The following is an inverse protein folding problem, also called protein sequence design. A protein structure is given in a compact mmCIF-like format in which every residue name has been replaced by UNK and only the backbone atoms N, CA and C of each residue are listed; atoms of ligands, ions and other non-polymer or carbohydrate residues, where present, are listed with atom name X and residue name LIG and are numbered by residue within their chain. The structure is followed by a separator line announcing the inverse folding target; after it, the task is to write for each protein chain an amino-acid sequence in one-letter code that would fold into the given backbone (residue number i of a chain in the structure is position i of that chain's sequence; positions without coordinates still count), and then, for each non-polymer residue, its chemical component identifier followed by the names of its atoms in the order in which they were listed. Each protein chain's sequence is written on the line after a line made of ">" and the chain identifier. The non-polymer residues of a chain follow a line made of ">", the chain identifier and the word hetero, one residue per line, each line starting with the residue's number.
data_IF_937083563632
#
_entry.id   IF_937083563632
#
_cell.length_a   1.000
_cell.length_b   1.000
_cell.length_c   1.000
_cell.angle_alpha   90.00
_cell.angle_beta   90.00
_cell.angle_gamma   90.00
#
_symmetry.space_group_name_H-M   'P 1'
#
loop_
_entity.id
_entity.type
_entity.pdbx_description
1 polymer ?
#
# COMPACT_ATOMS: atom_id res chain seq x y z
N UNK A 1 -3.59 -12.08 -6.38
CA UNK A 1 -2.37 -11.95 -4.92
C UNK A 1 -3.02 -9.88 -5.19
N UNK A 2 -3.10 -10.26 -3.77
CA UNK A 2 -3.10 -9.07 -3.52
C UNK A 2 -1.47 -7.99 -3.17
N UNK A 3 -1.77 -6.49 -3.40
CA UNK A 3 -0.57 -5.64 -3.40
C UNK A 3 -0.65 -4.47 -2.53
N UNK A 4 0.43 -4.08 -2.12
CA UNK A 4 0.27 -2.62 -1.55
C UNK A 4 1.07 -1.83 -1.88
N UNK A 5 1.48 -0.51 -1.67
CA UNK A 5 2.08 0.65 -2.53
C UNK A 5 2.95 1.36 -1.53
N UNK A 6 4.43 0.94 -1.59
CA UNK A 6 5.54 1.31 -0.66
C UNK A 6 5.93 2.79 -1.63
N UNK A 7 6.13 4.10 -0.32
CA UNK A 7 7.31 5.40 -0.60
C UNK A 7 8.86 5.29 0.88
N UNK A 8 9.29 4.50 0.48
CA UNK A 8 10.72 4.45 1.49
C UNK A 8 9.81 3.57 2.92
N UNK A 9 9.52 4.28 3.73
CA UNK A 9 9.01 3.43 4.98
C UNK A 9 7.35 3.61 5.34
N UNK A 10 6.69 4.60 4.13
CA UNK A 10 5.62 4.76 3.92
C UNK A 10 4.68 3.59 3.03
N UNK A 11 3.27 3.56 3.59
CA UNK A 11 2.59 2.61 2.95
C UNK A 11 1.61 3.68 1.86
N UNK A 12 1.49 3.76 1.16
CA UNK A 12 -0.23 4.71 0.68
C UNK A 12 -1.61 4.20 0.98
N UNK A 13 -1.88 5.04 1.47
CA UNK A 13 -3.51 4.64 1.69
C UNK A 13 -4.70 5.22 1.05
N UNK A 14 -4.62 6.13 0.17
CA UNK A 14 -5.62 6.98 -0.26
C UNK A 14 -5.49 8.12 -1.16
N UNK A 15 -5.70 8.55 -2.34
CA UNK A 15 -5.72 10.09 -2.89
C UNK A 15 -6.40 11.33 -1.93
N UNK A 16 -6.15 12.30 -1.89
CA UNK A 16 -6.89 13.37 -1.25
C UNK A 16 -6.99 14.75 -2.22
N UNK A 17 -7.86 14.87 -3.09
CA UNK A 17 -7.99 15.67 -4.32
C UNK A 17 -6.33 15.13 -5.10
N UNK A 18 -5.43 16.47 -5.15
CA UNK A 18 -4.64 16.06 -5.66
C UNK A 18 -2.83 15.60 -5.75
N UNK A 19 -3.19 15.35 -3.88
CA UNK A 19 -2.64 14.65 -2.91
C UNK A 19 -2.54 13.10 -2.74
N UNK A 20 -1.25 12.74 -2.37
CA UNK A 20 -1.42 11.40 -1.81
C UNK A 20 -1.19 11.19 -0.32
N UNK A 21 -2.11 10.49 0.03
CA UNK A 21 -1.82 10.21 1.67
C UNK A 21 -1.44 8.64 1.71
N UNK A 22 -0.13 9.18 2.76
CA UNK A 22 0.63 7.84 3.00
C UNK A 22 0.34 7.62 4.24
N UNK A 23 0.71 6.74 5.12
CA UNK A 23 0.88 5.81 6.30
C UNK A 23 2.38 5.50 7.03
N UNK A 24 2.76 6.00 7.43
CA UNK A 24 4.09 5.41 8.58
C UNK A 24 4.22 4.13 9.06
N UNK A 25 4.98 3.41 8.78
CA UNK A 25 5.37 2.07 9.27
C UNK A 25 5.75 2.28 10.27
N UNK A 26 6.34 2.99 11.10
CA UNK A 26 6.73 2.91 13.22
C UNK A 26 5.22 2.90 13.39
N UNK A 27 4.30 3.06 12.71
CA UNK A 27 2.62 3.17 13.57
C UNK A 27 2.36 1.59 13.10
N UNK A 28 2.23 0.87 14.97
CA UNK A 28 1.47 -0.50 15.07
C UNK A 28 0.32 -0.76 14.27
N UNK A 29 0.42 -1.84 13.06
CA UNK A 29 -0.08 -2.01 11.89
C UNK A 29 -0.41 -1.49 10.58
N UNK A 30 0.73 -0.17 10.24
CA UNK A 30 0.34 0.64 9.49
C UNK A 30 0.16 0.28 8.24
N UNK A 31 1.00 -0.97 7.86
CA UNK A 31 1.08 -1.67 6.77
C UNK A 31 -0.77 -2.65 6.00
N UNK A 32 -1.16 -3.18 7.54
CA UNK A 32 -3.05 -3.63 6.83
C UNK A 32 -3.91 -2.09 7.19
N UNK A 33 -3.24 -1.26 7.26
CA UNK A 33 -4.41 0.19 6.71
C UNK A 33 -3.80 0.77 5.82
N UNK A 34 -2.54 -0.16 5.01
CA UNK A 34 -2.62 0.68 3.56
C UNK A 34 -3.78 0.12 2.83
N UNK A 35 -3.78 0.64 1.53
CA UNK A 35 -4.82 0.55 0.46
C UNK A 35 -4.36 -1.16 -0.47
N UNK A 36 -5.47 -2.19 -0.74
CA UNK A 36 -5.05 -3.18 -1.24
C UNK A 36 -5.40 -3.09 -2.63
N UNK A 37 -4.34 -3.37 -3.15
CA UNK A 37 -4.67 -3.27 -4.75
C UNK A 37 -4.67 -5.14 -5.15
N UNK A 38 -6.29 -5.26 -5.68
CA UNK A 38 -6.53 -6.65 -6.33
C UNK A 38 -5.93 -6.93 -7.44
N UNK A 39 -5.24 -5.53 -7.67
CA UNK A 39 -4.33 -5.84 -9.29
C UNK A 39 -3.01 -5.08 -9.18
N UNK A 40 -2.14 -5.94 -9.44
CA UNK A 40 -0.92 -5.35 -9.91
C UNK A 40 -0.59 -4.38 -10.52
N UNK A 41 -1.35 -3.90 -11.78
CA UNK A 41 -0.92 -2.74 -12.65
C UNK A 41 -1.63 -1.80 -12.21
N UNK A 42 -2.30 -2.14 -11.47
CA UNK A 42 -3.25 -0.85 -10.58
C UNK A 42 -2.32 -0.44 -9.57
N UNK A 43 -1.30 -1.02 -8.56
CA UNK A 43 -0.33 -0.70 -7.72
C UNK A 43 0.64 -0.20 -8.86
N UNK A 44 0.86 -0.52 -9.95
CA UNK A 44 1.93 -0.17 -10.64
C UNK A 44 2.24 1.40 -10.83
N UNK A 45 1.03 1.43 -11.42
CA UNK A 45 0.08 2.97 -12.14
C UNK A 45 0.79 4.00 -10.92
N UNK A 46 0.19 3.61 -9.60
CA UNK A 46 0.16 4.51 -8.45
C UNK A 46 1.60 4.61 -7.89
N UNK A 47 2.24 3.67 -8.29
CA UNK A 47 3.39 3.23 -7.60
C UNK A 47 4.36 4.43 -8.49
N UNK A 48 4.09 4.31 -9.75
CA UNK A 48 4.93 5.28 -10.90
C UNK A 48 4.65 6.80 -10.71
N UNK A 49 3.22 7.11 -10.28
CA UNK A 49 2.56 8.20 -10.08
C UNK A 49 3.44 9.00 -8.52
N UNK A 50 3.51 8.30 -7.47
CA UNK A 50 4.10 8.69 -6.60
C UNK A 50 5.83 8.38 -5.61
N UNK A 51 6.17 7.74 -6.88
CA UNK A 51 7.52 7.70 -6.75
C UNK A 51 7.72 6.41 -5.85
N UNK A 52 6.88 5.25 -5.93
CA UNK A 52 6.91 4.07 -4.90
C UNK A 52 7.49 3.10 -5.31
N UNK A 53 7.13 1.83 -4.69
CA UNK A 53 7.14 0.34 -5.16
C UNK A 53 6.23 -0.62 -4.71
N UNK A 54 6.20 -1.42 -5.27
CA UNK A 54 4.26 -2.42 -4.95
C UNK A 54 5.26 -3.86 -4.29
N UNK A 55 4.76 -3.88 -3.15
CA UNK A 55 4.96 -5.38 -2.49
C UNK A 55 3.54 -5.93 -2.54
N UNK A 56 4.38 -7.24 -2.77
CA UNK A 56 2.91 -8.30 -3.09
C UNK A 56 2.93 -8.86 -1.32
N UNK A 57 1.76 -8.73 -1.26
CA UNK A 57 1.30 -9.07 -0.37
C UNK A 57 1.15 -11.15 -0.11
N UNK A 58 1.91 -11.75 0.88
CA UNK A 58 1.84 -13.51 0.80
C UNK A 58 0.39 -13.62 1.96
N UNK A 59 -0.42 -15.26 1.10
CA UNK A 59 -1.11 -15.49 1.84
C UNK A 59 -1.46 -15.44 3.12
N UNK A 60 -0.03 -15.73 4.06
CA UNK A 60 -0.47 -15.88 5.68
C UNK A 60 -0.55 -14.31 6.36
N UNK A 61 -0.19 -12.95 5.30
CA UNK A 61 -0.46 -11.73 5.89
C UNK A 61 -1.90 -11.48 5.86
N UNK A 62 -2.89 -12.21 4.95
CA UNK A 62 -4.59 -11.92 4.97
C UNK A 62 -5.64 -12.46 6.37
N UNK A 63 -4.97 -13.09 6.96
CA UNK A 63 -5.43 -14.10 8.09
C UNK A 63 -5.43 -13.36 9.23
N UNK A 64 -4.86 -12.06 9.43
CA UNK A 64 -4.47 -11.48 10.48
C UNK A 64 -5.41 -10.42 10.70
N UNK A 65 -6.38 -10.56 10.09
CA UNK A 65 -7.75 -8.94 9.87
C UNK A 65 -8.84 -9.56 10.38
N UNK A 66 -9.46 -10.48 11.51
CA UNK A 66 -10.26 -10.72 12.11
C UNK A 66 -10.31 -10.65 13.11
#
# INVERSE_FOLDING_TARGET
>A
MKCRVRVGNLYFSRWLGDDALMIVDDSPGAKYAARLFQNSNQALSVAKEIGGTVEHIDKEEETNND
#
